data_IF_380614133752
#
_entry.id   IF_380614133752
#
_cell.length_a   1.000
_cell.length_b   1.000
_cell.length_c   1.000
_cell.angle_alpha   90.00
_cell.angle_beta   90.00
_cell.angle_gamma   90.00
#
_symmetry.space_group_name_H-M   'P 1'
#
loop_
_entity.id
_entity.type
_entity.pdbx_description
1 polymer ?
#
# COMPACT_ATOMS: atom_id res chain seq x y z
N UNK A 1 8.70 -32.59 -9.53
CA UNK A 1 7.35 -32.71 -9.89
C UNK A 1 6.50 -31.68 -11.30
N UNK A 2 5.99 -32.58 -12.09
CA UNK A 2 5.59 -31.94 -13.62
C UNK A 2 4.13 -31.70 -13.14
N UNK A 3 3.46 -30.43 -13.21
CA UNK A 3 1.90 -29.57 -13.09
C UNK A 3 1.89 -29.60 -14.44
N UNK A 4 0.80 -29.67 -15.33
CA UNK A 4 0.05 -29.73 -16.41
C UNK A 4 -1.12 -28.90 -16.60
N UNK A 5 -1.30 -27.60 -17.22
CA UNK A 5 -2.80 -26.99 -16.95
C UNK A 5 -2.54 -26.78 -18.50
N UNK A 6 -3.93 -27.04 -19.08
CA UNK A 6 -4.50 -26.58 -20.45
C UNK A 6 -3.25 -26.84 -21.51
N UNK A 7 -2.31 -28.05 -21.59
CA UNK A 7 -1.53 -28.50 -22.50
C UNK A 7 -0.26 -27.86 -22.11
N UNK A 8 -0.25 -26.45 -21.51
CA UNK A 8 1.03 -25.95 -20.60
C UNK A 8 1.82 -27.27 -19.04
N UNK A 9 2.70 -26.98 -19.34
CA UNK A 9 4.09 -28.13 -18.36
C UNK A 9 4.76 -26.72 -17.57
N UNK A 10 5.13 -26.69 -16.43
CA UNK A 10 5.63 -26.54 -15.26
C UNK A 10 6.16 -27.50 -14.47
N UNK A 11 7.81 -27.08 -13.94
CA UNK A 11 8.12 -28.35 -12.93
C UNK A 11 8.63 -27.52 -11.61
N UNK A 12 8.33 -27.60 -10.58
CA UNK A 12 8.41 -27.61 -9.31
C UNK A 12 9.69 -28.66 -8.97
N UNK A 13 10.66 -27.86 -8.07
CA UNK A 13 11.56 -28.58 -7.61
C UNK A 13 11.39 -29.04 -6.11
N UNK A 14 11.13 -30.70 -6.09
CA UNK A 14 10.89 -31.33 -4.70
C UNK A 14 11.87 -31.06 -3.68
N UNK A 15 13.28 -30.76 -4.28
CA UNK A 15 14.60 -31.40 -3.26
C UNK A 15 14.66 -32.31 -2.38
N UNK A 16 14.36 -33.38 -2.90
CA UNK A 16 14.17 -34.74 -2.33
C UNK A 16 14.87 -36.06 -3.47
N UNK A 17 15.45 -36.72 -2.97
CA UNK A 17 16.10 -37.72 -3.64
C UNK A 17 16.08 -39.31 -3.14
N UNK A 18 15.37 -39.71 -4.08
CA UNK A 18 15.36 -41.78 -4.04
C UNK A 18 15.79 -42.57 -5.05
N UNK A 19 16.32 -43.42 -4.67
CA UNK A 19 17.22 -44.86 -5.08
C UNK A 19 16.32 -44.81 -6.32
N UNK A 20 16.74 -45.14 -7.57
CA UNK A 20 16.01 -45.36 -8.75
C UNK A 20 15.36 -46.59 -8.60
N UNK A 21 16.09 -47.47 -7.65
CA UNK A 21 15.40 -49.12 -7.62
C UNK A 21 14.13 -48.86 -6.60
N UNK A 22 14.11 -48.08 -6.01
CA UNK A 22 12.90 -48.33 -4.86
C UNK A 22 12.14 -46.99 -5.05
N UNK A 23 11.81 -46.64 -6.75
CA UNK A 23 10.65 -45.67 -7.12
C UNK A 23 9.86 -46.28 -8.17
N UNK A 24 8.53 -46.34 -8.12
CA UNK A 24 7.60 -46.89 -8.90
C UNK A 24 7.21 -45.36 -9.91
N UNK A 25 7.40 -45.49 -11.52
CA UNK A 25 7.11 -44.37 -12.46
C UNK A 25 5.60 -44.48 -12.49
N UNK A 26 4.83 -45.29 -12.35
CA UNK A 26 3.73 -45.49 -13.20
C UNK A 26 2.42 -44.95 -11.79
N UNK A 27 2.88 -45.39 -10.56
CA UNK A 27 2.15 -44.95 -9.45
C UNK A 27 3.05 -43.60 -8.66
N UNK A 28 4.15 -42.99 -9.41
CA UNK A 28 4.85 -41.57 -9.03
C UNK A 28 5.09 -41.45 -7.41
N UNK A 29 5.24 -42.45 -6.58
CA UNK A 29 5.72 -42.95 -5.31
C UNK A 29 7.06 -43.80 -5.45
N UNK A 30 7.50 -43.81 -4.02
CA UNK A 30 8.44 -44.43 -3.36
C UNK A 30 8.20 -45.81 -2.80
N UNK A 31 8.55 -46.95 -3.21
CA UNK A 31 8.33 -48.49 -3.22
C UNK A 31 8.86 -48.58 -1.80
N UNK A 32 8.24 -49.25 -0.85
CA UNK A 32 8.33 -50.15 0.28
C UNK A 32 7.96 -49.58 1.37
N UNK A 33 7.90 -50.14 2.44
CA UNK A 33 7.28 -49.35 4.06
C UNK A 33 8.47 -49.10 4.49
N UNK A 34 9.61 -49.24 4.50
CA UNK A 34 10.04 -48.30 4.89
C UNK A 34 10.30 -47.17 5.52
N UNK A 35 10.25 -46.82 6.69
CA UNK A 35 10.25 -45.01 7.03
C UNK A 35 10.27 -44.33 6.06
N UNK A 36 11.91 -44.24 5.14
CA UNK A 36 11.99 -42.92 4.23
C UNK A 36 11.55 -43.16 3.29
N UNK A 37 10.95 -44.19 3.09
CA UNK A 37 9.88 -44.05 1.98
C UNK A 37 8.51 -43.40 2.22
N UNK A 38 8.08 -44.31 3.28
CA UNK A 38 6.28 -43.13 4.07
C UNK A 38 6.94 -42.06 4.16
N UNK A 39 7.80 -41.20 4.87
CA UNK A 39 7.58 -39.97 4.67
C UNK A 39 8.13 -39.52 3.32
N UNK A 40 8.91 -39.69 2.71
CA UNK A 40 8.87 -39.16 1.13
C UNK A 40 7.30 -39.31 -0.03
N UNK A 41 6.35 -40.34 0.99
CA UNK A 41 5.29 -40.63 0.28
C UNK A 41 4.38 -39.16 0.54
N UNK A 42 4.71 -38.92 2.25
CA UNK A 42 3.83 -37.96 2.59
C UNK A 42 4.08 -37.17 2.40
N UNK A 43 5.71 -36.47 2.00
CA UNK A 43 5.83 -35.38 1.68
C UNK A 43 5.42 -34.93 0.27
N UNK A 44 5.32 -35.69 -0.11
CA UNK A 44 4.58 -35.89 -2.17
C UNK A 44 3.10 -35.74 -1.76
N UNK A 45 2.67 -36.18 -1.38
CA UNK A 45 0.98 -35.80 -0.97
C UNK A 45 0.86 -34.48 -0.42
N UNK A 46 1.65 -34.02 0.29
CA UNK A 46 1.86 -32.26 0.93
C UNK A 46 1.88 -31.79 -0.14
N UNK A 47 2.64 -31.65 -1.12
CA UNK A 47 3.44 -30.93 -2.02
C UNK A 47 1.73 -31.11 -3.14
N UNK A 48 1.43 -32.00 -3.22
CA UNK A 48 0.33 -32.33 -4.22
C UNK A 48 -1.28 -31.18 -3.73
N UNK A 49 -1.17 -31.51 -2.63
CA UNK A 49 -2.41 -31.25 -1.53
C UNK A 49 -2.28 -29.36 -1.74
N UNK A 50 -0.80 -28.87 -1.51
CA UNK A 50 -1.06 -27.51 -1.61
C UNK A 50 -0.70 -27.15 -3.07
N UNK A 51 -0.26 -27.55 -3.92
CA UNK A 51 -0.79 -27.29 -5.73
C UNK A 51 -2.12 -27.27 -5.71
N UNK A 52 -3.28 -28.38 -5.22
CA UNK A 52 -4.40 -28.46 -5.69
C UNK A 52 -5.15 -27.62 -4.47
N UNK A 53 -4.81 -26.89 -3.56
CA UNK A 53 -4.99 -25.76 -2.47
C UNK A 53 -5.23 -24.40 -3.20
N UNK A 54 -4.01 -24.26 -3.81
CA UNK A 54 -3.64 -22.92 -4.59
C UNK A 54 -4.34 -22.82 -6.03
N UNK A 55 -4.32 -24.43 -6.65
CA UNK A 55 -5.66 -24.39 -7.66
C UNK A 55 -7.08 -23.68 -7.66
N UNK A 56 -7.52 -23.86 -6.48
CA UNK A 56 -9.19 -24.13 -5.81
C UNK A 56 -9.27 -22.58 -5.63
N UNK A 57 -8.14 -21.84 -4.52
CA UNK A 57 -7.92 -20.28 -4.33
C UNK A 57 -7.83 -19.62 -5.72
N UNK A 58 -7.32 -19.82 -7.23
CA UNK A 58 -7.47 -19.26 -7.99
C UNK A 58 -8.23 -19.33 -8.74
N UNK A 59 -9.28 -20.65 -8.43
CA UNK A 59 -10.23 -20.67 -9.17
C UNK A 59 -11.71 -19.97 -8.64
N UNK A 60 -12.24 -19.45 -7.42
CA UNK A 60 -12.46 -18.68 -6.49
C UNK A 60 -12.08 -17.54 -6.27
N UNK A 61 -10.79 -17.11 -6.90
CA UNK A 61 -10.90 -15.61 -7.41
C UNK A 61 -10.79 -15.25 -8.98
N UNK A 62 -11.33 -15.89 -9.67
CA UNK A 62 -11.63 -15.78 -10.91
C UNK A 62 -10.45 -15.35 -11.50
N UNK A 63 -9.49 -15.77 -11.30
CA UNK A 63 -7.70 -15.61 -12.01
C UNK A 63 -7.58 -16.41 -13.34
N UNK A 64 -6.78 -16.34 -13.99
CA UNK A 64 -5.87 -17.37 -14.85
C UNK A 64 -5.46 -18.11 -13.94
N UNK A 65 -5.88 -19.64 -14.45
CA UNK A 65 -4.88 -20.63 -13.91
C UNK A 65 -4.02 -21.56 -15.52
N UNK A 66 -2.56 -20.78 -15.15
CA UNK A 66 -1.67 -21.63 -15.88
C UNK A 66 -0.65 -22.63 -15.50
N UNK A 67 0.05 -23.56 -15.51
CA UNK A 67 0.74 -24.48 -15.29
C UNK A 67 1.86 -23.08 -14.33
N UNK A 68 2.83 -22.26 -14.61
CA UNK A 68 3.38 -21.16 -14.43
C UNK A 68 2.87 -19.90 -13.12
N UNK A 69 1.87 -19.76 -12.84
CA UNK A 69 1.10 -18.83 -12.10
C UNK A 69 1.18 -19.91 -11.05
N UNK A 70 0.51 -21.60 -11.19
CA UNK A 70 0.50 -22.76 -10.13
C UNK A 70 2.32 -22.32 -9.16
N UNK A 71 3.00 -22.57 -10.07
CA UNK A 71 4.59 -22.46 -10.14
C UNK A 71 4.89 -21.71 -9.19
N UNK A 72 4.76 -20.35 -9.61
CA UNK A 72 5.30 -19.27 -8.63
C UNK A 72 4.77 -19.03 -7.64
N UNK A 73 2.80 -19.43 -7.71
CA UNK A 73 2.18 -19.18 -6.46
C UNK A 73 3.02 -20.54 -5.25
N UNK A 74 3.09 -21.48 -5.64
CA UNK A 74 3.62 -22.68 -5.09
C UNK A 74 5.27 -22.12 -4.09
N UNK A 75 6.46 -21.44 -5.23
CA UNK A 75 7.42 -20.75 -4.60
C UNK A 75 6.96 -19.53 -3.62
N UNK A 76 5.67 -18.85 -3.72
CA UNK A 76 5.25 -18.04 -2.76
C UNK A 76 6.15 -16.34 -3.63
N UNK A 77 6.05 -16.85 -5.15
CA UNK A 77 6.31 -15.80 -5.79
C UNK A 77 5.52 -14.94 -6.71
N UNK A 78 4.36 -15.58 -6.48
CA UNK A 78 2.66 -15.18 -6.85
C UNK A 78 1.97 -14.56 -5.92
N UNK A 79 1.52 -12.72 -5.74
CA UNK A 79 1.13 -11.80 -5.25
C UNK A 79 1.92 -11.85 -3.96
N UNK A 80 3.29 -11.12 -3.87
CA UNK A 80 3.61 -10.29 -3.08
C UNK A 80 3.19 -9.62 -2.46
N UNK A 81 2.48 -9.85 -0.83
CA UNK A 81 1.48 -8.67 -0.81
C UNK A 81 1.76 -6.95 -1.19
N UNK A 82 0.80 -6.20 -1.80
CA UNK A 82 1.35 -5.14 -2.11
C UNK A 82 1.48 -4.60 -0.92
N UNK A 83 2.74 -3.52 -0.35
CA UNK A 83 2.59 -3.11 0.65
C UNK A 83 2.78 -1.60 0.39
N UNK A 84 2.15 -0.97 1.70
CA UNK A 84 1.49 0.20 1.68
C UNK A 84 2.83 1.31 1.61
N UNK A 85 3.82 1.07 1.74
CA UNK A 85 4.98 2.57 1.25
C UNK A 85 4.96 2.14 0.07
N UNK A 86 5.47 0.99 -0.32
CA UNK A 86 5.61 0.62 -1.84
C UNK A 86 4.86 1.22 -2.68
N UNK A 87 3.23 1.05 -2.12
CA UNK A 87 2.47 1.77 -3.06
C UNK A 87 2.31 3.15 -2.56
N UNK A 88 2.60 3.77 -1.96
CA UNK A 88 2.83 5.78 -1.77
C UNK A 88 3.63 5.79 -2.46
N UNK A 89 5.36 5.07 -2.77
CA UNK A 89 6.10 5.53 -3.48
C UNK A 89 6.12 5.87 -4.84
N UNK A 90 5.24 4.62 -5.64
CA UNK A 90 5.28 4.59 -6.70
C UNK A 90 3.92 5.55 -7.26
N UNK A 91 2.91 6.14 -6.32
CA UNK A 91 2.15 6.80 -6.36
C UNK A 91 2.69 8.20 -6.36
N UNK A 92 3.61 8.28 -5.43
CA UNK A 92 4.42 9.84 -5.34
C UNK A 92 5.21 10.33 -6.75
N UNK A 93 5.58 9.12 -6.89
CA UNK A 93 6.89 8.86 -8.30
C UNK A 93 6.12 9.51 -9.44
N UNK A 94 4.84 9.00 -9.63
CA UNK A 94 4.02 9.16 -11.10
C UNK A 94 3.32 10.81 -10.86
N UNK A 95 3.12 11.20 -9.71
CA UNK A 95 2.80 12.78 -9.07
C UNK A 95 3.66 13.44 -9.31
N UNK A 96 5.23 13.00 -9.18
CA UNK A 96 6.42 13.97 -9.43
C UNK A 96 6.70 14.03 -10.74
N UNK A 97 6.07 13.24 -11.66
CA UNK A 97 6.59 13.39 -13.01
C UNK A 97 5.52 14.37 -13.88
N UNK A 98 4.19 13.97 -13.45
CA UNK A 98 3.40 15.33 -13.38
C UNK A 98 3.25 16.87 -12.60
N UNK A 99 4.33 16.70 -11.93
CA UNK A 99 4.55 18.12 -11.23
C UNK A 99 4.78 19.38 -11.80
N UNK A 100 4.38 20.54 -12.07
CA UNK A 100 4.46 21.92 -12.99
C UNK A 100 3.46 21.72 -14.34
N UNK A 101 2.88 20.55 -14.17
CA UNK A 101 1.93 20.44 -15.79
C UNK A 101 0.42 20.17 -15.02
N UNK A 102 -0.08 19.12 -14.08
CA UNK A 102 -0.99 18.66 -13.46
C UNK A 102 -1.16 19.20 -11.84
N UNK A 103 0.24 18.73 -11.31
CA UNK A 103 0.15 18.94 -9.87
C UNK A 103 0.62 20.14 -9.54
N UNK A 104 0.75 20.69 -8.51
CA UNK A 104 1.29 22.15 -7.77
C UNK A 104 2.28 20.89 -6.94
N UNK A 105 3.27 21.56 -6.92
CA UNK A 105 4.90 21.04 -6.01
C UNK A 105 4.18 20.34 -4.68
N UNK A 106 3.30 21.33 -3.65
CA UNK A 106 2.75 21.90 -2.53
C UNK A 106 1.99 20.23 -2.31
N UNK A 107 1.41 19.26 -3.23
CA UNK A 107 0.38 18.94 -3.60
C UNK A 107 1.30 17.53 -3.27
N UNK A 108 2.11 17.30 -4.17
CA UNK A 108 3.16 16.25 -4.27
C UNK A 108 3.81 16.10 -3.00
N UNK A 109 4.56 17.32 -2.27
CA UNK A 109 5.25 17.48 -0.89
C UNK A 109 4.52 16.55 0.39
N UNK A 110 2.73 16.78 -0.11
CA UNK A 110 1.97 16.47 0.92
C UNK A 110 2.00 15.04 1.21
N UNK A 111 1.80 14.61 -0.15
CA UNK A 111 1.57 12.64 -0.13
C UNK A 111 2.96 12.37 0.46
N UNK A 112 4.11 12.88 0.24
CA UNK A 112 5.17 12.47 0.47
C UNK A 112 5.92 12.04 1.91
N UNK A 113 5.64 13.55 2.28
CA UNK A 113 4.93 13.58 3.95
C UNK A 113 3.97 12.80 4.82
N UNK A 114 3.02 12.18 4.00
CA UNK A 114 1.99 11.48 4.31
C UNK A 114 2.67 10.12 4.67
N UNK A 115 3.28 9.70 3.13
CA UNK A 115 3.59 8.68 3.02
C UNK A 115 5.51 8.46 4.32
N UNK A 116 6.12 9.42 4.78
CA UNK A 116 6.85 9.77 5.71
C UNK A 116 6.23 9.59 6.95
N UNK A 117 5.21 9.84 7.44
CA UNK A 117 4.57 9.67 8.43
C UNK A 117 3.91 8.36 8.75
N UNK A 118 3.43 7.76 7.82
CA UNK A 118 2.95 6.75 7.36
C UNK A 118 4.22 5.57 8.36
N UNK A 119 5.29 5.39 7.37
CA UNK A 119 6.59 5.00 7.75
C UNK A 119 7.60 5.39 9.14
N UNK A 120 7.41 6.52 9.62
CA UNK A 120 8.08 6.81 10.74
C UNK A 120 6.56 5.96 12.01
N UNK A 121 5.62 6.04 11.57
CA UNK A 121 4.88 5.21 12.15
C UNK A 121 4.97 3.77 12.59
N UNK A 122 4.92 3.02 11.28
CA UNK A 122 5.38 1.57 11.20
C UNK A 122 6.50 1.47 12.21
N UNK A 123 7.46 1.93 11.77
CA UNK A 123 9.05 2.25 12.79
C UNK A 123 8.61 1.87 14.05
N UNK A 124 8.11 2.88 14.78
CA UNK A 124 7.78 3.54 16.24
C UNK A 124 7.10 2.58 16.78
N UNK A 125 5.44 2.16 16.22
CA UNK A 125 5.07 1.23 17.46
C UNK A 125 4.76 0.07 16.68
N UNK A 126 5.00 -0.82 14.76
CA UNK A 126 5.24 -1.72 14.95
C UNK A 126 6.51 -2.48 14.58
N UNK A 127 7.59 -1.45 14.56
CA UNK A 127 9.03 -2.26 14.64
C UNK A 127 9.41 -2.64 13.02
N UNK A 128 8.38 -2.42 11.83
CA UNK A 128 8.34 -2.98 10.50
C UNK A 128 8.73 -1.95 9.48
N UNK A 129 9.26 -2.32 8.39
CA UNK A 129 9.72 -1.52 7.51
C UNK A 129 8.12 -0.82 6.76
N UNK A 130 7.28 -1.79 6.37
CA UNK A 130 6.20 -1.59 5.71
C UNK A 130 5.59 -2.34 6.07
N UNK A 131 4.09 -2.35 5.62
CA UNK A 131 3.20 -3.21 6.17
C UNK A 131 2.21 -3.37 4.96
N UNK A 132 2.10 -5.08 4.81
CA UNK A 132 0.93 -5.11 3.40
C UNK A 132 -0.95 -4.72 3.83
N UNK A 133 -0.98 -4.10 2.57
CA UNK A 133 -2.44 -3.88 2.43
C UNK A 133 -3.94 -4.26 3.20
N UNK A 134 -3.50 -5.50 2.80
CA UNK A 134 -4.59 -6.71 3.79
C UNK A 134 -4.50 -6.13 5.26
N UNK A 135 -3.13 -6.06 5.86
CA UNK A 135 -3.47 -5.69 7.32
C UNK A 135 -4.14 -4.45 7.81
N UNK A 136 -4.23 -3.21 6.73
CA UNK A 136 -4.52 -2.06 7.26
C UNK A 136 -6.22 -2.36 7.53
N UNK A 137 -6.21 -2.03 8.67
CA UNK A 137 -7.73 -1.92 8.98
C UNK A 137 -8.08 -0.74 9.58
N UNK A 138 -9.34 -0.28 10.28
CA UNK A 138 -10.03 0.42 11.31
C UNK A 138 -9.12 1.11 12.17
N UNK A 139 -8.48 0.60 13.21
CA UNK A 139 -7.62 0.62 13.90
C UNK A 139 -6.22 1.72 14.01
N UNK A 140 -5.83 0.35 12.76
CA UNK A 140 -4.32 1.21 11.89
C UNK A 140 -4.79 2.88 11.73
N UNK A 141 -5.48 2.96 10.96
CA UNK A 141 -5.95 4.35 10.86
C UNK A 141 -6.20 5.25 11.74
N UNK A 142 -6.70 4.89 12.64
CA UNK A 142 -6.70 5.85 14.48
C UNK A 142 -5.46 5.99 15.04
N UNK A 143 -5.18 4.40 14.68
CA UNK A 143 -3.35 5.05 15.21
C UNK A 143 -2.99 6.11 13.99
N UNK A 144 -3.17 5.99 13.10
CA UNK A 144 -1.96 6.82 12.11
C UNK A 144 -2.41 8.26 12.37
N UNK A 145 -4.35 8.85 12.69
CA UNK A 145 -4.68 10.25 13.59
C UNK A 145 -4.32 10.61 14.61
N UNK A 146 -4.28 9.62 15.30
CA UNK A 146 -3.58 9.60 17.11
C UNK A 146 -1.78 10.75 16.83
N UNK A 147 -0.93 9.77 15.93
CA UNK A 147 0.23 9.89 15.71
C UNK A 147 0.69 11.34 15.15
N UNK A 148 -0.20 11.47 14.04
CA UNK A 148 -0.15 12.62 13.60
C UNK A 148 -0.59 14.06 14.42
N UNK A 149 -1.63 13.35 14.76
CA UNK A 149 -1.75 14.99 16.33
C UNK A 149 -1.08 15.37 17.43
N UNK A 150 -0.51 13.90 17.91
CA UNK A 150 0.11 13.83 18.91
C UNK A 150 2.23 14.14 18.72
N UNK A 151 2.52 13.37 18.12
CA UNK A 151 3.89 12.97 17.81
C UNK A 151 4.12 14.29 16.40
N UNK A 152 3.19 14.84 15.61
CA UNK A 152 3.79 15.77 14.80
C UNK A 152 3.02 16.89 15.03
N UNK A 153 2.12 17.07 16.01
CA UNK A 153 1.54 18.21 16.72
C UNK A 153 0.74 19.09 15.66
N UNK A 154 0.00 18.00 14.74
CA UNK A 154 -0.63 18.62 13.48
C UNK A 154 -1.95 19.16 14.17
N UNK A 155 -2.37 20.46 13.95
CA UNK A 155 -3.75 20.82 13.76
C UNK A 155 -4.71 19.92 13.57
N UNK A 156 -5.82 19.66 13.78
CA UNK A 156 -7.46 18.73 13.08
C UNK A 156 -7.18 19.17 11.98
N UNK A 157 -6.86 20.21 10.99
CA UNK A 157 -7.50 20.35 9.26
C UNK A 157 -6.44 19.27 8.66
N UNK A 158 -4.81 19.82 9.23
CA UNK A 158 -3.65 19.43 8.28
C UNK A 158 -3.56 17.94 9.08
N UNK A 159 -4.34 17.04 9.68
CA UNK A 159 -4.26 15.95 9.87
C UNK A 159 -5.42 15.41 8.82
N UNK A 160 -6.59 15.74 8.89
CA UNK A 160 -7.48 15.44 7.84
C UNK A 160 -7.23 15.27 6.54
N UNK A 161 -5.95 16.54 6.36
CA UNK A 161 -5.57 16.32 4.79
C UNK A 161 -4.32 14.82 4.97
N UNK A 162 -3.79 14.61 5.68
CA UNK A 162 -3.12 13.29 5.48
C UNK A 162 -4.08 11.83 5.68
N UNK A 163 -5.05 12.20 6.70
CA UNK A 163 -5.81 11.49 5.76
C UNK A 163 -6.60 10.68 4.97
N UNK A 164 -6.96 12.24 4.40
CA UNK A 164 -7.27 11.79 2.81
C UNK A 164 -6.52 11.51 1.69
N UNK A 165 -5.28 12.39 1.95
CA UNK A 165 -4.71 11.72 0.97
C UNK A 165 -3.82 9.91 1.23
N UNK A 166 -4.04 9.21 2.50
CA UNK A 166 -3.79 7.78 3.05
C UNK A 166 -5.11 7.35 2.35
N UNK A 167 -6.37 7.41 1.97
CA UNK A 167 -7.33 7.48 1.73
C UNK A 167 -7.82 7.15 0.57
N UNK A 168 -6.92 8.14 -0.40
CA UNK A 168 -6.51 7.78 -1.81
C UNK A 168 -6.10 6.84 -2.01
N UNK A 169 -4.58 6.46 -1.67
CA UNK A 169 -3.84 5.00 -1.47
C UNK A 169 -4.47 4.16 -1.47
N UNK A 170 -5.89 4.23 -0.52
CA UNK A 170 -6.35 2.68 -0.28
C UNK A 170 -7.41 2.74 -1.25
N UNK A 171 -8.20 3.75 -1.68
CA UNK A 171 -8.60 3.62 -2.76
C UNK A 171 -8.03 2.99 -3.79
N UNK A 172 -6.90 3.02 -4.66
CA UNK A 172 -5.75 2.97 -5.45
C UNK A 172 -5.74 1.60 -5.16
N UNK A 173 -5.47 0.88 -4.09
CA UNK A 173 -5.97 -0.61 -3.85
C UNK A 173 -7.02 -1.22 -4.01
N UNK A 174 -8.05 -0.58 -3.40
CA UNK A 174 -9.38 -1.17 -3.99
C UNK A 174 -9.76 -1.59 -5.26
N UNK A 175 -9.44 -0.13 -6.25
CA UNK A 175 -9.84 0.04 -7.46
C UNK A 175 -9.31 -1.30 -8.04
N UNK A 176 -7.44 -1.58 -7.71
CA UNK A 176 -7.23 -2.75 -8.31
C UNK A 176 -7.11 -4.22 -7.45
N UNK A 177 -8.30 -4.00 -6.79
CA UNK A 177 -8.43 -5.29 -6.03
C UNK A 177 -7.54 -6.35 -5.30
N UNK A 178 -6.55 -4.94 -4.63
CA UNK A 178 -5.18 -5.62 -3.56
C UNK A 178 -6.01 -5.69 -2.03
N UNK A 179 -7.26 -5.39 -2.22
CA UNK A 179 -7.88 -5.39 -0.82
C UNK A 179 -9.55 -5.29 -1.48
N UNK A 180 -10.00 -6.23 -0.23
CA UNK A 180 -11.59 -6.49 -0.75
C UNK A 180 -12.47 -5.08 0.40
N UNK A 181 -11.99 -4.76 1.21
CA UNK A 181 -12.54 -3.92 2.38
C UNK A 181 -12.16 -2.54 2.34
N UNK A 182 -12.79 -1.50 2.45
CA UNK A 182 -12.18 -0.26 2.59
C UNK A 182 -12.32 -0.10 3.95
N UNK A 183 -10.95 -0.32 4.31
CA UNK A 183 -10.91 0.57 6.05
C UNK A 183 -11.40 1.91 6.78
N UNK A 184 -11.71 2.60 5.16
CA UNK A 184 -11.78 4.23 5.74
C UNK A 184 -13.75 3.96 5.61
N UNK A 185 -14.64 3.20 5.50
CA UNK A 185 -15.59 3.38 5.17
C UNK A 185 -16.38 4.14 6.12
N UNK A 186 -16.49 3.92 7.49
CA UNK A 186 -17.56 4.51 8.80
C UNK A 186 -16.13 5.94 9.32
N UNK A 187 -15.67 6.40 8.65
CA UNK A 187 -14.25 7.79 8.94
C UNK A 187 -15.40 8.94 8.36
N UNK A 188 -15.87 9.49 9.25
CA UNK A 188 -15.98 10.91 8.77
C UNK A 188 -14.53 11.89 9.15
N UNK A 189 -14.45 12.76 8.82
CA UNK A 189 -13.27 13.59 8.39
C UNK A 189 -13.94 14.97 8.78
N UNK A 190 -13.97 15.50 9.97
CA UNK A 190 -14.48 16.83 10.69
C UNK A 190 -13.30 17.53 10.60
N UNK A 191 -14.02 18.82 9.75
CA UNK A 191 -13.22 19.73 9.47
C UNK A 191 -13.32 21.09 10.45
N UNK A 192 -12.31 21.81 11.46
CA UNK A 192 -12.87 23.03 11.83
C UNK A 192 -12.93 24.10 10.92
N UNK A 193 -13.90 24.82 11.24
CA UNK A 193 -14.05 26.19 10.60
C UNK A 193 -12.89 27.07 10.85
N UNK A 194 -12.20 27.71 9.64
CA UNK A 194 -10.61 28.37 10.42
C UNK A 194 -11.60 29.72 10.09
N UNK A 195 -11.99 30.43 11.21
CA UNK A 195 -12.31 32.18 11.17
C UNK A 195 -11.13 33.00 10.36
N UNK A 196 -10.68 33.44 9.20
CA UNK A 196 -9.93 34.19 8.90
C UNK A 196 -10.42 35.47 9.33
N UNK A 197 -9.15 36.26 10.29
CA UNK A 197 -9.37 37.70 9.99
C UNK A 197 -9.21 38.35 8.77
N UNK A 198 -10.01 39.38 8.61
CA UNK A 198 -10.04 40.06 7.24
C UNK A 198 -9.98 41.48 8.08
N UNK A 199 -9.10 42.69 6.99
CA UNK A 199 -9.36 43.82 7.35
C UNK A 199 -11.00 44.70 7.14
N UNK A 200 -10.99 45.45 7.93
CA UNK A 200 -12.10 46.16 8.06
C UNK A 200 -12.02 47.58 6.84
N UNK A 201 -12.86 47.96 6.28
CA UNK A 201 -12.97 49.23 5.99
C UNK A 201 -11.84 50.27 6.34
N UNK A 202 -12.01 50.72 7.75
CA UNK A 202 -11.76 51.43 8.23
C UNK A 202 -10.11 50.96 8.37
N UNK A 203 -9.57 49.61 8.80
CA UNK A 203 -8.38 49.01 8.39
C UNK A 203 -7.08 49.03 7.36
N UNK A 204 -8.54 48.98 6.26
CA UNK A 204 -8.00 49.28 5.17
C UNK A 204 -7.39 50.68 4.53
N UNK A 205 -8.42 51.34 5.25
CA UNK A 205 -7.97 52.98 4.99
C UNK A 205 -6.95 53.70 5.81
N UNK A 206 -6.87 52.62 7.10
CA UNK A 206 -5.44 53.16 7.36
C UNK A 206 -4.49 52.64 6.41
N UNK A 207 -4.21 51.47 6.24
CA UNK A 207 -3.08 50.71 5.71
C UNK A 207 -3.14 51.61 4.24
N UNK A 208 -3.76 52.15 3.46
CA UNK A 208 -3.76 52.65 2.50
C UNK A 208 -3.00 54.31 2.39
N UNK A 209 -2.62 54.80 3.59
CA UNK A 209 -2.90 56.07 4.29
C UNK A 209 -1.42 55.97 4.76
N UNK A 210 -0.97 54.65 5.05
CA UNK A 210 0.58 54.37 5.86
C UNK A 210 1.51 54.86 4.77
N UNK A 211 2.33 56.49 5.16
CA UNK A 211 3.95 55.94 4.18
C UNK A 211 5.15 55.09 4.54
N UNK A 212 5.40 54.19 4.04
CA UNK A 212 6.50 53.50 3.91
C UNK A 212 7.47 53.90 4.27
N UNK A 213 9.41 54.18 4.98
CA UNK A 213 10.29 54.53 4.79
C UNK A 213 10.98 53.57 3.70
N UNK A 214 10.38 52.01 3.01
CA UNK A 214 10.98 50.80 2.37
C UNK A 214 10.34 51.05 1.41
N UNK A 215 10.75 51.08 0.10
CA UNK A 215 10.16 51.23 -0.75
C UNK A 215 9.00 50.68 -1.04
N UNK A 216 9.66 48.86 -1.19
CA UNK A 216 9.32 47.77 -1.17
C UNK A 216 7.94 47.62 -0.29
N UNK A 217 7.81 48.24 0.54
CA UNK A 217 6.88 47.75 1.40
C UNK A 217 5.22 48.48 0.98
N UNK A 218 5.79 49.63 0.48
CA UNK A 218 5.09 50.42 -0.52
C UNK A 218 4.29 49.73 -1.66
N UNK A 219 5.30 49.46 -2.07
CA UNK A 219 4.92 48.40 -3.20
C UNK A 219 3.50 47.47 -3.42
N UNK A 220 4.11 46.38 -2.05
CA UNK A 220 2.95 45.62 -1.52
C UNK A 220 2.01 45.57 -1.14
N UNK A 221 1.98 47.10 0.00
CA UNK A 221 0.44 47.93 -0.14
C UNK A 221 -0.27 47.80 -0.94
N UNK A 222 0.28 48.42 -1.77
CA UNK A 222 -0.26 49.14 -3.34
C UNK A 222 -1.05 48.22 -3.92
N UNK A 223 -0.09 47.06 -4.00
CA UNK A 223 -0.74 45.86 -4.91
C UNK A 223 -1.80 44.62 -3.92
N UNK A 224 -1.55 44.54 -2.23
CA UNK A 224 -2.63 44.31 -1.46
C UNK A 224 -3.98 44.88 -0.99
N UNK A 225 -4.13 46.55 -1.62
CA UNK A 225 -5.20 46.95 -1.39
C UNK A 225 -5.82 47.06 -3.16
N UNK A 226 -5.30 46.56 -4.33
CA UNK A 226 -5.70 46.77 -5.56
C UNK A 226 -6.21 45.58 -5.86
N UNK A 227 -6.36 44.33 -4.71
CA UNK A 227 -6.34 42.82 -5.12
C UNK A 227 -7.82 43.06 -4.00
#
# INVERSE_FOLDING_TARGET
>A
MRITVNGQRAEIQIKRSVDISKWNSQKECAIGKERKSMELNHYLDTVRMKVLQIHRELEQDGKPITADVLKRRYYGEGDSPKMLLEVFQEHNRKYRELMGKVYVAGTVLRYERTARYLGELLQKEYRMNDIPLKEINHEFIARFEHYVKTEKSCAQNATVKYLKNFKKIIKVALVNKWITDDPFLEIHFKQTKTNRAFLTEEELNILLKKEFTIPRLQTVRDIFVFC
#
